data_IF_680423079324
#
_entry.id   IF_680423079324
#
_cell.length_a   1.000
_cell.length_b   1.000
_cell.length_c   1.000
_cell.angle_alpha   90.00
_cell.angle_beta   90.00
_cell.angle_gamma   90.00
#
_symmetry.space_group_name_H-M   'P 1'
#
loop_
_entity.id
_entity.type
_entity.pdbx_description
1 polymer ?
#
# COMPACT_ATOMS: atom_id res chain seq x y z
N UNK A 1 7.78 -35.07 -6.43
CA UNK A 1 6.75 -34.61 -5.17
C UNK A 1 7.11 -33.01 -4.59
N UNK A 2 6.93 -32.30 -5.52
CA UNK A 2 6.74 -30.91 -5.51
C UNK A 2 5.73 -30.47 -4.59
N UNK A 3 5.90 -30.30 -3.23
CA UNK A 3 5.66 -29.40 -1.96
C UNK A 3 5.21 -28.44 -2.55
N UNK A 4 3.74 -27.73 -2.72
CA UNK A 4 3.21 -26.50 -2.83
C UNK A 4 3.22 -26.00 -1.72
N UNK A 5 4.84 -25.28 -2.02
CA UNK A 5 5.14 -23.91 -0.83
C UNK A 5 3.86 -23.04 -0.71
N UNK A 6 2.35 -23.54 0.13
CA UNK A 6 1.64 -22.23 0.08
C UNK A 6 1.90 -21.23 0.73
N UNK A 7 1.88 -19.93 -0.05
CA UNK A 7 1.85 -18.68 0.80
C UNK A 7 1.39 -19.18 2.37
N UNK A 8 1.75 -18.49 3.64
CA UNK A 8 1.20 -18.65 4.57
C UNK A 8 0.45 -17.78 5.00
N UNK A 9 0.22 -16.46 4.12
CA UNK A 9 -0.74 -15.36 3.93
C UNK A 9 -0.46 -14.63 2.66
N UNK A 10 -1.86 -14.22 1.93
CA UNK A 10 -1.31 -13.56 0.33
C UNK A 10 -2.86 -12.23 0.81
N UNK A 11 -2.44 -11.19 0.91
CA UNK A 11 -3.34 -10.01 0.78
C UNK A 11 -3.60 -9.46 -0.60
N UNK A 12 -4.19 -9.11 -1.33
CA UNK A 12 -3.97 -8.24 -2.81
C UNK A 12 -4.87 -6.66 -2.01
N UNK A 13 -4.18 -5.47 -2.45
CA UNK A 13 -4.67 -4.52 -2.50
C UNK A 13 -5.26 -3.76 -4.02
N UNK A 14 -6.27 -4.29 -3.49
CA UNK A 14 -7.28 -3.88 -4.87
C UNK A 14 -8.26 -2.21 -4.42
N UNK A 15 -8.00 -1.27 -4.95
CA UNK A 15 -8.48 0.11 -4.97
C UNK A 15 -10.19 -0.30 -5.35
N UNK A 16 -11.04 0.49 -4.16
CA UNK A 16 -12.67 0.35 -3.80
C UNK A 16 -13.23 0.83 -5.04
N UNK A 17 -14.41 0.87 -5.42
CA UNK A 17 -14.91 1.77 -6.43
C UNK A 17 -14.88 3.41 -6.71
N UNK A 18 -15.17 3.27 -5.04
CA UNK A 18 -15.21 4.68 -4.98
C UNK A 18 -13.79 5.57 -5.12
N UNK A 19 -12.24 5.05 -5.23
CA UNK A 19 -11.44 5.38 -5.93
C UNK A 19 -11.42 6.09 -6.98
N UNK A 20 -11.79 5.00 -7.93
CA UNK A 20 -11.90 4.85 -9.43
C UNK A 20 -12.60 6.13 -10.18
N UNK A 21 -13.68 6.29 -9.14
CA UNK A 21 -14.82 7.61 -9.39
C UNK A 21 -14.05 8.52 -8.96
N UNK A 22 -13.48 8.69 -7.66
CA UNK A 22 -12.29 9.86 -7.49
C UNK A 22 -11.77 10.48 -8.58
N UNK A 23 -10.65 9.62 -9.20
CA UNK A 23 -9.88 9.81 -9.97
C UNK A 23 -10.27 10.04 -11.18
N UNK A 24 -11.43 9.16 -11.78
CA UNK A 24 -12.34 10.24 -13.18
C UNK A 24 -12.78 11.30 -12.88
N UNK A 25 -13.03 11.39 -11.54
CA UNK A 25 -13.80 12.85 -11.19
C UNK A 25 -12.53 14.06 -11.51
N UNK A 26 -11.99 13.79 -10.37
CA UNK A 26 -10.74 14.92 -10.54
C UNK A 26 -9.94 14.95 -12.00
N UNK A 27 -9.95 14.12 -12.43
CA UNK A 27 -9.20 13.57 -14.17
C UNK A 27 -10.12 14.70 -14.82
N UNK A 28 -11.07 14.77 -14.97
CA UNK A 28 -12.70 15.10 -15.64
C UNK A 28 -12.42 17.11 -15.42
N UNK A 29 -12.45 17.19 -13.95
CA UNK A 29 -12.10 18.54 -13.58
C UNK A 29 -10.80 19.54 -14.13
N UNK A 30 -9.85 18.27 -13.84
CA UNK A 30 -8.52 19.47 -13.91
C UNK A 30 -8.57 19.27 -15.92
N UNK A 31 -9.34 18.65 -16.64
CA UNK A 31 -9.24 18.70 -17.87
C UNK A 31 -10.27 19.83 -18.21
N UNK A 32 -11.04 20.21 -17.80
CA UNK A 32 -12.02 20.89 -17.63
C UNK A 32 -11.71 22.53 -17.63
N UNK A 33 -10.81 22.46 -16.41
CA UNK A 33 -10.05 23.89 -16.02
C UNK A 33 -8.55 23.96 -17.72
N UNK A 34 -8.26 23.12 -18.15
CA UNK A 34 -7.42 23.13 -18.88
C UNK A 34 -8.35 23.24 -20.35
N UNK A 35 -9.36 22.81 -20.83
CA UNK A 35 -10.14 23.17 -21.42
C UNK A 35 -10.65 24.44 -21.78
N UNK A 36 -10.68 25.28 -20.45
CA UNK A 36 -10.95 27.06 -20.75
C UNK A 36 -10.02 28.09 -21.61
N UNK A 37 -11.01 28.33 -23.02
CA UNK A 37 -9.81 28.91 -24.28
C UNK A 37 -9.59 28.27 -24.78
N UNK A 38 -9.51 27.04 -25.31
CA UNK A 38 -9.27 26.01 -26.41
C UNK A 38 -10.88 25.92 -27.16
N UNK A 39 -10.56 25.99 -28.59
CA UNK A 39 -11.15 25.74 -29.46
C UNK A 39 -11.11 24.42 -30.17
N UNK A 40 -11.58 23.92 -30.61
CA UNK A 40 -11.78 22.43 -31.91
C UNK A 40 -11.09 21.51 -31.09
N UNK A 41 -10.30 20.88 -31.88
CA UNK A 41 -9.75 19.37 -31.51
C UNK A 41 -8.37 19.86 -30.26
N UNK A 42 -8.43 21.05 -30.28
CA UNK A 42 -7.46 21.15 -28.81
C UNK A 42 -8.20 20.90 -27.84
N UNK A 43 -9.25 21.39 -27.49
CA UNK A 43 -10.55 20.75 -26.39
C UNK A 43 -10.05 19.71 -25.79
N UNK A 44 -10.17 18.07 -26.70
CA UNK A 44 -10.52 17.40 -26.39
C UNK A 44 -9.06 16.90 -26.01
N UNK A 45 -8.35 16.89 -26.08
CA UNK A 45 -6.74 16.88 -25.81
C UNK A 45 -6.29 16.59 -24.43
N UNK A 46 -6.51 17.44 -23.11
CA UNK A 46 -6.52 17.54 -21.90
C UNK A 46 -7.33 16.02 -21.52
N UNK A 47 -8.79 15.83 -21.97
CA UNK A 47 -9.52 14.40 -21.65
C UNK A 47 -8.69 13.42 -21.95
N UNK A 48 -8.24 13.04 -23.38
CA UNK A 48 -7.12 12.22 -24.12
C UNK A 48 -5.90 11.75 -23.16
N UNK A 49 -5.82 12.83 -22.40
CA UNK A 49 -4.60 12.65 -21.83
C UNK A 49 -4.45 12.22 -19.91
N UNK A 50 -5.58 12.69 -19.54
CA UNK A 50 -5.62 12.69 -18.35
C UNK A 50 -6.44 11.48 -17.41
N UNK A 51 -7.56 11.66 -18.45
CA UNK A 51 -8.29 10.37 -18.18
C UNK A 51 -7.74 8.75 -18.14
N UNK A 52 -7.22 8.69 -19.34
CA UNK A 52 -5.69 7.45 -19.02
C UNK A 52 -4.79 7.48 -18.07
N UNK A 53 -4.02 8.43 -17.67
CA UNK A 53 -2.93 8.42 -16.77
C UNK A 53 -3.59 8.10 -15.37
N UNK A 54 -5.24 9.47 -15.23
CA UNK A 54 -6.01 8.38 -13.91
C UNK A 54 -6.02 7.20 -13.90
N UNK A 55 -6.66 6.86 -14.70
CA UNK A 55 -7.13 4.98 -14.48
C UNK A 55 -5.37 4.33 -14.63
N UNK A 56 -4.45 4.67 -14.98
CA UNK A 56 -3.44 3.83 -15.23
C UNK A 56 -2.82 4.02 -13.79
N UNK A 57 -2.78 4.99 -12.97
CA UNK A 57 -2.21 5.48 -11.72
C UNK A 57 -2.68 4.73 -11.16
N UNK A 58 -4.53 4.12 -10.62
CA UNK A 58 -5.45 3.53 -9.72
C UNK A 58 -4.68 2.50 -10.35
N UNK A 59 -5.03 2.05 -11.63
CA UNK A 59 -4.37 0.36 -11.98
C UNK A 59 -3.43 -0.06 -11.44
N UNK A 60 -2.13 0.83 -11.57
CA UNK A 60 -0.64 0.36 -10.74
C UNK A 60 -0.95 0.47 -9.14
N UNK A 61 -1.55 1.57 -8.33
CA UNK A 61 -2.03 1.48 -7.16
C UNK A 61 -2.88 0.34 -6.60
N UNK A 62 -3.33 -0.14 -7.24
CA UNK A 62 -4.32 -1.45 -6.86
C UNK A 62 -3.30 -2.53 -7.65
N UNK A 63 -2.24 -2.72 -7.55
CA UNK A 63 -1.56 -4.04 -7.58
C UNK A 63 -0.38 -4.46 -6.58
N UNK A 64 -0.65 -3.31 -5.68
CA UNK A 64 0.13 -4.15 -4.05
C UNK A 64 -0.72 -5.45 -3.62
N UNK A 65 0.52 -6.32 -3.11
CA UNK A 65 0.50 -7.87 -2.47
C UNK A 65 1.15 -7.53 -1.42
N UNK A 66 0.44 -8.09 -0.32
CA UNK A 66 1.27 -8.17 0.76
C UNK A 66 1.56 -9.70 1.28
N UNK A 67 2.43 -10.34 1.24
CA UNK A 67 2.60 -12.29 1.09
C UNK A 67 3.75 -12.51 1.82
N UNK A 68 3.41 -13.87 2.45
CA UNK A 68 4.33 -13.96 3.82
C UNK A 68 4.48 -15.66 3.12
N UNK A 69 5.94 -15.73 2.40
CA UNK A 69 6.25 -16.96 1.74
C UNK A 69 7.89 -17.83 1.80
N UNK A 70 7.91 -18.34 2.70
CA UNK A 70 8.95 -19.53 2.75
C UNK A 70 10.02 -18.28 4.36
N UNK A 71 9.38 -18.23 5.35
CA UNK A 71 9.79 -17.02 6.03
C UNK A 71 10.27 -15.88 5.58
N UNK A 72 9.84 -15.36 4.56
CA UNK A 72 9.83 -14.22 4.24
C UNK A 72 8.64 -13.18 4.14
N UNK A 73 8.55 -12.20 4.34
CA UNK A 73 7.61 -10.92 4.70
C UNK A 73 8.01 -10.35 3.11
N UNK A 74 7.41 -10.12 2.29
CA UNK A 74 7.24 -9.41 1.22
C UNK A 74 5.94 -8.70 0.99
N UNK A 75 6.20 -6.87 0.50
CA UNK A 75 5.21 -5.97 0.52
C UNK A 75 5.59 -5.10 -0.77
N UNK A 76 4.74 -4.35 -1.20
CA UNK A 76 5.21 -3.42 -2.09
C UNK A 76 6.49 -2.47 -1.81
N UNK A 77 7.51 -2.46 -2.50
CA UNK A 77 8.47 -2.02 -1.98
C UNK A 77 9.62 -2.40 -0.96
N UNK A 78 9.41 -3.82 -0.66
CA UNK A 78 10.04 -4.51 0.49
C UNK A 78 10.03 -5.38 0.57
N UNK A 79 11.27 -6.12 1.06
CA UNK A 79 11.14 -7.77 1.35
C UNK A 79 12.07 -8.20 2.51
N UNK A 80 11.67 -8.87 3.67
CA UNK A 80 12.37 -9.03 4.86
C UNK A 80 12.82 -10.04 5.49
N UNK A 81 13.19 -10.89 6.03
CA UNK A 81 13.22 -12.40 6.53
C UNK A 81 12.67 -12.21 7.94
N UNK A 82 11.54 -13.41 7.81
CA UNK A 82 10.77 -13.12 9.47
C UNK A 82 11.46 -13.24 11.09
N UNK A 83 12.93 -13.73 10.80
CA UNK A 83 14.27 -13.50 12.06
C UNK A 83 14.30 -11.78 12.15
N UNK A 84 14.17 -11.16 11.45
CA UNK A 84 14.70 -9.85 11.27
C UNK A 84 13.57 -9.17 11.66
N UNK A 85 12.53 -9.66 12.27
CA UNK A 85 11.43 -8.78 12.29
C UNK A 85 11.11 -8.98 14.42
N UNK A 86 10.83 -7.94 14.42
CA UNK A 86 10.98 -8.18 16.40
C UNK A 86 8.98 -8.08 16.85
N UNK A 87 8.90 -7.05 17.48
CA UNK A 87 7.71 -6.69 18.25
C UNK A 87 6.96 -6.40 16.83
N UNK A 88 5.47 -7.13 16.84
CA UNK A 88 4.32 -6.78 15.95
C UNK A 88 3.22 -6.24 16.65
N UNK A 89 2.66 -5.55 15.76
CA UNK A 89 1.73 -4.35 16.83
C UNK A 89 0.74 -4.26 15.61
N UNK A 90 -1.12 -4.38 15.76
CA UNK A 90 -1.89 -4.54 15.45
C UNK A 90 -2.52 -2.56 15.63
N UNK A 91 -2.49 -1.60 14.63
CA UNK A 91 -2.85 -0.54 14.09
C UNK A 91 -4.63 -0.72 13.42
N UNK A 92 -5.14 0.31 14.61
CA UNK A 92 -6.76 0.46 14.09
C UNK A 92 -6.51 1.69 13.35
N UNK A 93 -7.52 2.35 12.68
CA UNK A 93 -7.66 3.04 11.58
C UNK A 93 -6.97 4.60 12.02
N UNK A 94 -7.01 5.13 13.65
CA UNK A 94 -6.84 6.07 14.36
C UNK A 94 -5.31 6.15 14.46
N UNK A 95 -4.72 4.84 15.18
CA UNK A 95 -3.37 4.59 15.32
C UNK A 95 -2.94 4.59 14.25
N UNK A 96 -3.08 4.30 13.17
CA UNK A 96 -2.42 4.12 11.91
C UNK A 96 -2.19 5.51 10.85
N UNK A 97 -3.12 6.64 11.36
CA UNK A 97 -3.06 7.55 10.99
C UNK A 97 -1.72 8.92 11.92
N UNK A 98 -1.93 8.14 13.02
CA UNK A 98 -1.16 9.15 14.22
C UNK A 98 0.51 8.40 13.79
N UNK A 99 0.60 7.41 13.23
CA UNK A 99 1.83 6.91 13.05
C UNK A 99 2.22 7.27 11.75
N UNK A 100 0.96 7.58 10.59
CA UNK A 100 1.82 7.94 9.60
C UNK A 100 1.87 9.90 9.17
N UNK A 101 1.09 10.41 10.24
CA UNK A 101 1.25 11.53 10.43
C UNK A 101 2.27 11.72 11.60
N UNK A 102 2.06 12.89 12.70
CA UNK A 102 2.43 13.16 13.74
C UNK A 102 3.50 12.57 14.63
N UNK A 103 3.37 11.35 14.37
CA UNK A 103 4.27 10.43 14.91
C UNK A 103 5.25 9.72 13.92
N UNK A 104 5.02 10.15 13.15
CA UNK A 104 6.17 9.11 11.77
C UNK A 104 7.53 9.08 11.84
N UNK A 105 8.39 8.19 11.89
CA UNK A 105 9.85 8.40 11.92
C UNK A 105 10.25 8.66 10.46
N UNK A 106 10.98 9.38 10.20
CA UNK A 106 11.70 9.79 8.45
C UNK A 106 12.59 8.31 8.24
N UNK A 107 13.37 7.56 9.04
CA UNK A 107 13.59 5.97 8.60
C UNK A 107 12.83 4.62 8.46
N UNK A 108 11.21 4.68 8.86
CA UNK A 108 10.62 3.96 9.35
C UNK A 108 10.13 3.48 7.57
N UNK A 109 10.23 2.50 7.28
CA UNK A 109 9.45 2.29 6.23
C UNK A 109 7.79 2.03 5.55
N UNK A 110 7.25 2.51 5.02
CA UNK A 110 5.59 3.04 4.82
C UNK A 110 4.70 1.97 3.64
N UNK A 111 4.31 0.89 3.42
CA UNK A 111 3.86 0.16 2.56
C UNK A 111 2.17 0.29 2.63
N UNK A 112 1.53 1.68 2.60
CA UNK A 112 0.58 1.45 2.70
C UNK A 112 -0.65 1.90 1.77
N UNK A 113 -1.42 1.80 1.51
CA UNK A 113 -2.59 2.71 0.81
C UNK A 113 -3.81 3.79 1.18
N UNK A 114 -4.00 4.66 0.40
CA UNK A 114 -5.00 6.15 1.19
C UNK A 114 -6.13 5.57 1.52
N UNK A 115 -6.84 4.24 0.51
CA UNK A 115 -7.88 3.07 1.24
C UNK A 115 -7.60 2.04 2.54
N UNK A 116 -6.62 1.75 2.70
CA UNK A 116 -6.22 1.06 3.97
C UNK A 116 -5.97 1.83 5.19
N UNK A 117 -7.72 1.41 5.93
CA UNK A 117 -7.58 2.86 7.13
C UNK A 117 -6.73 1.95 8.54
N UNK A 118 -6.44 0.54 7.89
CA UNK A 118 -5.37 0.01 9.04
C UNK A 118 -4.29 -0.70 8.53
N UNK A 119 -3.45 -0.94 9.75
CA UNK A 119 -2.05 -1.58 9.17
C UNK A 119 -1.23 -2.42 10.33
N UNK A 120 -0.12 -3.18 9.97
CA UNK A 120 0.52 -3.28 11.01
C UNK A 120 2.14 -2.96 11.04
N UNK A 121 2.25 -2.46 12.51
CA UNK A 121 3.56 -2.08 12.70
C UNK A 121 4.63 -3.30 13.03
N UNK A 122 5.66 -3.40 11.98
CA UNK A 122 6.46 -4.26 12.90
C UNK A 122 7.84 -3.81 12.90
N UNK A 123 8.58 -4.13 14.25
CA UNK A 123 10.01 -3.88 14.75
C UNK A 123 10.89 -4.62 13.95
N UNK A 124 11.65 -3.81 13.59
CA UNK A 124 13.06 -4.71 12.92
C UNK A 124 13.63 -4.49 13.70
N UNK A 125 14.55 -6.01 13.85
CA UNK A 125 15.72 -6.34 14.54
C UNK A 125 17.05 -7.05 13.90
N UNK A 126 17.19 -5.95 12.69
CA UNK A 126 18.50 -6.18 11.74
C UNK A 126 19.48 -5.28 12.58
N UNK A 127 20.60 -5.83 12.42
CA UNK A 127 22.05 -4.75 12.78
C UNK A 127 22.57 -3.93 12.10
N UNK A 128 22.27 -4.33 10.95
CA UNK A 128 22.46 -4.08 9.55
C UNK A 128 21.48 -3.04 9.17
N UNK A 129 20.35 -2.86 9.45
CA UNK A 129 19.36 -1.81 8.84
C UNK A 129 18.65 -0.85 10.31
N UNK A 130 19.47 0.29 9.70
CA UNK A 130 18.91 1.11 10.89
C UNK A 130 17.30 1.56 10.68
N UNK A 131 16.36 0.77 9.91
CA UNK A 131 14.92 0.83 9.74
C UNK A 131 14.10 0.64 11.31
N UNK A 132 13.26 1.47 11.64
CA UNK A 132 13.09 1.22 13.26
C UNK A 132 11.79 0.10 13.18
N UNK A 133 11.08 0.47 12.36
CA UNK A 133 10.03 -0.08 12.11
C UNK A 133 9.33 -0.58 10.43
N UNK A 134 8.63 -1.43 10.30
CA UNK A 134 7.94 -1.33 9.12
C UNK A 134 6.20 -1.17 9.03
N UNK A 135 5.82 -0.26 8.15
CA UNK A 135 4.17 0.24 8.68
C UNK A 135 3.41 -0.52 7.30
N UNK A 136 2.62 -1.42 7.51
CA UNK A 136 2.17 -2.48 6.69
C UNK A 136 0.41 -1.96 6.49
N UNK A 137 0.01 -1.94 5.69
CA UNK A 137 -1.38 -1.20 5.45
C UNK A 137 -2.35 -2.83 5.15
N UNK A 138 -3.31 -2.87 6.01
CA UNK A 138 -4.13 -4.40 5.34
C UNK A 138 -5.17 -4.25 5.75
N UNK A 139 -5.88 -5.09 5.06
CA UNK A 139 -7.63 -5.23 5.45
C UNK A 139 -7.88 -6.32 6.64
N UNK A 140 -6.80 -7.21 6.85
CA UNK A 140 -6.56 -7.96 7.95
C UNK A 140 -5.65 -7.81 9.25
N UNK A 141 -5.77 -6.81 9.63
CA UNK A 141 -4.17 -6.71 10.59
C UNK A 141 -4.64 -7.72 11.54
N UNK A 142 -5.16 -8.44 12.64
CA UNK A 142 -5.13 -9.97 13.18
C UNK A 142 -4.38 -10.57 12.20
N UNK A 143 -5.02 -10.83 11.56
CA UNK A 143 -4.41 -12.20 10.44
C UNK A 143 -3.01 -11.93 10.02
N UNK A 144 -2.62 -10.92 9.72
CA UNK A 144 -1.15 -10.57 9.27
C UNK A 144 -0.22 -10.73 10.49
N UNK A 145 -0.98 -9.90 11.64
CA UNK A 145 -0.42 -9.99 12.88
C UNK A 145 0.10 -11.33 13.70
N UNK A 146 -0.47 -12.59 13.53
CA UNK A 146 -1.12 -13.67 13.92
C UNK A 146 0.33 -14.85 13.20
N UNK A 147 0.03 -14.05 11.97
CA UNK A 147 0.90 -15.13 10.92
C UNK A 147 2.47 -15.04 11.02
N UNK A 148 2.83 -13.42 11.24
CA UNK A 148 4.01 -12.87 11.84
C UNK A 148 4.79 -13.41 13.10
N UNK A 149 3.75 -13.07 14.04
CA UNK A 149 4.19 -13.44 15.17
C UNK A 149 4.54 -15.17 15.72
N UNK A 150 3.84 -16.11 14.53
CA UNK A 150 3.75 -17.61 14.88
C UNK A 150 4.94 -17.77 13.75
N UNK A 151 5.35 -17.02 12.90
CA UNK A 151 6.71 -17.66 12.28
C UNK A 151 8.18 -17.02 12.41
N UNK A 152 8.11 -15.68 13.36
CA UNK A 152 9.12 -15.40 14.19
C UNK A 152 9.09 -15.46 15.84
N UNK A 153 9.08 -17.36 15.87
CA UNK A 153 9.59 -17.82 16.89
C UNK A 153 10.61 -19.25 16.44
#
# INVERSE_FOLDING_TARGET
>A
MGSTVGAAYEERWTAPPWVWAAAVVVALVAAATLHSGADGARAVVPYAVLLPVALLTVLRASRGRVRVVDGVLQVPGGRIALDHLGGVRELDREATRRVRGPLAQPRAFVSTRAWLGEAVQVQVEDPDDDTPYWLIGTRAPAALADVLRSRGR
#
